data_IF_821224112873
#
_entry.id   IF_821224112873
#
_cell.length_a   1.000
_cell.length_b   1.000
_cell.length_c   1.000
_cell.angle_alpha   90.00
_cell.angle_beta   90.00
_cell.angle_gamma   90.00
#
_symmetry.space_group_name_H-M   'P 1'
#
loop_
_entity.id
_entity.type
_entity.pdbx_description
1 polymer ?
#
# COMPACT_ATOMS: atom_id res chain seq x y z
N UNK A 1 0.50 6.87 -27.43
CA UNK A 1 0.11 6.09 -26.25
C UNK A 1 0.89 5.51 -24.87
N UNK A 2 0.20 5.38 -23.74
CA UNK A 2 0.48 5.53 -22.52
C UNK A 2 1.10 4.32 -22.19
N UNK A 3 1.70 3.72 -21.57
CA UNK A 3 1.86 2.35 -21.20
C UNK A 3 1.97 2.20 -19.33
N UNK A 4 1.11 2.18 -18.63
CA UNK A 4 1.12 1.76 -16.54
C UNK A 4 1.72 0.78 -16.43
N UNK A 5 2.55 0.23 -16.49
CA UNK A 5 3.16 -1.30 -15.34
C UNK A 5 2.86 -1.07 -13.99
N UNK A 6 1.69 -2.11 -13.33
CA UNK A 6 1.73 -2.02 -12.25
C UNK A 6 2.01 -3.69 -11.97
N UNK A 7 2.92 -3.27 -10.68
CA UNK A 7 3.60 -4.89 -10.09
C UNK A 7 3.13 -5.48 -8.99
N UNK A 8 2.40 -6.79 -9.02
CA UNK A 8 2.02 -6.73 -7.47
C UNK A 8 0.70 -6.84 -7.78
N UNK A 9 -0.11 -7.29 -8.96
CA UNK A 9 -1.20 -7.16 -9.56
C UNK A 9 -1.99 -8.41 -8.69
N UNK A 10 -1.54 -9.21 -8.60
CA UNK A 10 -2.23 -10.45 -7.87
C UNK A 10 -2.02 -10.78 -6.32
N UNK A 11 -1.69 -9.75 -5.85
CA UNK A 11 -1.78 -9.33 -4.09
C UNK A 11 -2.99 -8.65 -3.89
N UNK A 12 -3.58 -8.42 -2.42
CA UNK A 12 -4.88 -8.10 -2.38
C UNK A 12 -4.87 -6.43 -2.37
N UNK A 13 -3.89 -5.42 -2.51
CA UNK A 13 -4.47 -4.05 -3.03
C UNK A 13 -4.41 -4.61 -4.87
N UNK A 14 -2.82 -4.94 -5.47
CA UNK A 14 -3.40 -5.08 -6.75
C UNK A 14 -4.62 -5.53 -7.19
N UNK A 15 -4.89 -6.46 -6.94
CA UNK A 15 -6.23 -7.39 -7.89
C UNK A 15 -7.44 -6.41 -7.62
N UNK A 16 -7.53 -5.29 -6.89
CA UNK A 16 -8.34 -4.87 -6.61
C UNK A 16 -8.37 -3.43 -7.36
N UNK A 17 -7.01 -2.80 -7.65
CA UNK A 17 -6.59 -2.05 -8.02
C UNK A 17 -6.86 -2.06 -9.55
N UNK A 18 -6.00 -3.03 -9.91
CA UNK A 18 -5.93 -3.21 -11.67
C UNK A 18 -7.41 -2.49 -11.91
N UNK A 19 -7.94 -4.03 -12.09
CA UNK A 19 -9.61 -3.54 -12.42
C UNK A 19 -10.07 -2.12 -12.52
N UNK A 20 -9.95 -1.37 -11.35
CA UNK A 20 -10.59 0.16 -11.37
C UNK A 20 -9.30 0.80 -12.37
N UNK A 21 -8.14 0.80 -12.25
CA UNK A 21 -7.31 1.65 -13.47
C UNK A 21 -7.41 0.97 -14.47
N UNK A 22 -8.33 -0.12 -15.40
CA UNK A 22 -9.06 -0.19 -16.52
C UNK A 22 -9.78 0.31 -16.77
N UNK A 23 -10.50 0.55 -16.03
CA UNK A 23 -11.58 1.67 -15.82
C UNK A 23 -11.05 3.29 -16.19
N UNK A 24 -10.78 3.51 -15.15
CA UNK A 24 -10.00 4.90 -15.14
C UNK A 24 -8.49 5.42 -15.95
N UNK A 25 -8.19 4.59 -17.01
CA UNK A 25 -7.57 4.98 -18.24
C UNK A 25 -8.23 5.29 -19.27
N UNK A 26 -7.31 6.37 -19.90
CA UNK A 26 -7.93 6.75 -21.09
C UNK A 26 -8.20 5.32 -22.13
N UNK A 27 -9.11 5.83 -23.35
CA UNK A 27 -9.05 4.62 -24.62
C UNK A 27 -7.69 4.33 -25.18
N UNK A 28 -6.64 5.25 -25.65
CA UNK A 28 -5.40 5.04 -26.21
C UNK A 28 -4.04 4.55 -24.89
N UNK A 29 -4.28 4.58 -23.78
CA UNK A 29 -3.73 4.24 -22.70
C UNK A 29 -3.53 2.52 -22.22
N UNK A 30 -2.45 1.93 -21.88
CA UNK A 30 -2.64 0.72 -21.60
C UNK A 30 -2.09 0.35 -20.20
N UNK A 31 -2.45 -0.80 -19.65
CA UNK A 31 -2.62 -1.00 -18.58
C UNK A 31 -1.28 -2.48 -18.39
N UNK A 32 -0.27 -2.87 -18.23
CA UNK A 32 0.35 -3.77 -17.99
C UNK A 32 0.30 -4.27 -16.92
N UNK A 33 0.18 -5.62 -16.74
CA UNK A 33 1.15 -6.06 -15.32
C UNK A 33 1.93 -7.28 -15.06
N UNK A 34 2.97 -7.20 -14.53
CA UNK A 34 3.80 -8.39 -13.95
C UNK A 34 3.34 -9.44 -13.20
N UNK A 35 2.73 -10.41 -13.82
CA UNK A 35 2.48 -11.52 -12.90
C UNK A 35 3.27 -12.96 -13.12
N UNK A 36 3.57 -13.67 -12.02
CA UNK A 36 4.24 -15.15 -12.12
C UNK A 36 3.40 -16.32 -12.73
N UNK A 37 2.28 -16.49 -12.83
CA UNK A 37 1.43 -17.64 -13.34
C UNK A 37 1.09 -17.25 -14.61
N UNK A 38 0.48 -18.13 -15.18
CA UNK A 38 -0.42 -18.39 -16.87
C UNK A 38 -1.76 -17.78 -16.37
N UNK A 39 -2.24 -18.40 -15.52
CA UNK A 39 -3.57 -17.91 -15.35
C UNK A 39 -4.32 -17.06 -14.18
N UNK A 40 -2.74 -16.13 -13.62
CA UNK A 40 -3.10 -15.07 -13.55
C UNK A 40 -3.00 -13.65 -14.62
N UNK A 41 -1.89 -14.26 -15.53
CA UNK A 41 -2.03 -13.40 -17.02
C UNK A 41 -3.14 -13.64 -17.75
N UNK A 42 -3.78 -15.04 -17.88
CA UNK A 42 -4.66 -14.94 -18.59
C UNK A 42 -6.33 -13.78 -17.60
N UNK A 43 -6.24 -14.11 -16.63
CA UNK A 43 -6.91 -13.54 -15.93
C UNK A 43 -7.13 -11.97 -15.83
N UNK A 44 -5.71 -11.38 -16.12
CA UNK A 44 -5.79 -9.50 -16.40
C UNK A 44 -5.75 -9.27 -18.07
N UNK A 45 -5.37 -10.73 -18.73
CA UNK A 45 -5.83 -10.18 -20.23
C UNK A 45 -7.26 -10.72 -20.49
N UNK A 46 -8.19 -11.02 -19.85
CA UNK A 46 -9.37 -10.84 -19.97
C UNK A 46 -10.10 -9.78 -19.49
N UNK A 47 -9.53 -9.36 -18.61
CA UNK A 47 -9.78 -8.00 -18.19
C UNK A 47 -9.73 -6.64 -18.96
N UNK A 48 -8.59 -6.76 -19.94
CA UNK A 48 -8.49 -6.14 -20.81
C UNK A 48 -7.06 -5.05 -20.57
N UNK A 49 -5.51 -5.97 -19.81
CA UNK A 49 -4.60 -5.70 -19.61
C UNK A 49 -3.73 -6.58 -20.10
N UNK A 50 -2.76 -6.03 -20.47
CA UNK A 50 -1.15 -6.53 -21.15
C UNK A 50 -0.67 -7.32 -19.95
N UNK A 51 -0.32 -8.41 -20.15
CA UNK A 51 0.30 -9.64 -19.44
C UNK A 51 1.50 -9.67 -19.47
N UNK A 52 2.77 -9.39 -18.65
CA UNK A 52 3.98 -9.90 -18.92
C UNK A 52 4.55 -11.23 -17.99
N UNK A 53 4.77 -12.07 -18.02
CA UNK A 53 4.85 -13.28 -17.61
C UNK A 53 6.93 -13.30 -16.86
N UNK A 54 6.53 -13.14 -15.63
CA UNK A 54 8.07 -13.86 -14.63
C UNK A 54 7.68 -12.84 -13.20
N UNK A 55 9.11 -13.26 -12.29
CA UNK A 55 8.99 -12.57 -11.13
C UNK A 55 9.65 -11.25 -11.09
N UNK A 56 9.06 -10.35 -10.48
CA UNK A 56 9.82 -8.73 -9.97
C UNK A 56 11.11 -9.16 -9.49
N UNK A 57 11.81 -10.50 -8.70
CA UNK A 57 13.14 -10.35 -8.68
C UNK A 57 13.92 -10.78 -9.74
N UNK A 58 13.50 -11.21 -10.62
CA UNK A 58 14.56 -11.85 -12.35
C UNK A 58 14.64 -9.94 -13.01
N UNK A 59 15.47 -9.63 -13.22
CA UNK A 59 15.98 -8.48 -14.48
C UNK A 59 15.45 -8.88 -15.57
N UNK A 60 15.72 -10.04 -15.98
CA UNK A 60 15.12 -9.98 -17.32
C UNK A 60 13.28 -10.04 -17.56
N UNK A 61 12.62 -10.38 -16.65
CA UNK A 61 11.44 -10.19 -16.43
C UNK A 61 10.95 -8.50 -16.34
N UNK A 62 12.00 -7.72 -15.65
CA UNK A 62 11.23 -6.39 -15.04
C UNK A 62 11.57 -5.60 -16.41
N UNK A 63 12.82 -5.99 -16.99
CA UNK A 63 13.02 -5.63 -18.63
C UNK A 63 12.32 -5.73 -19.56
N UNK A 64 11.98 -6.78 -19.56
CA UNK A 64 10.35 -7.05 -20.77
C UNK A 64 9.12 -6.11 -20.28
N UNK A 65 8.77 -5.37 -18.83
CA UNK A 65 7.89 -5.30 -18.12
C UNK A 65 7.84 -4.25 -18.52
N UNK A 66 9.00 -3.33 -18.28
CA UNK A 66 9.30 -2.19 -18.41
C UNK A 66 9.39 -1.52 -20.13
N UNK A 67 9.99 -2.58 -21.08
CA UNK A 67 9.68 -1.98 -22.36
C UNK A 67 8.54 -0.90 -22.83
N UNK A 68 8.87 0.15 -23.40
CA UNK A 68 7.65 1.42 -23.49
C UNK A 68 7.00 1.60 -22.42
N UNK A 69 7.24 1.49 -21.33
CA UNK A 69 6.35 1.72 -20.19
C UNK A 69 6.67 3.36 -20.12
N UNK A 70 5.61 3.84 -19.76
CA UNK A 70 5.18 5.73 -19.41
C UNK A 70 5.53 5.63 -17.64
N UNK A 71 5.18 5.06 -17.15
CA UNK A 71 4.48 4.69 -15.54
C UNK A 71 4.70 3.71 -14.93
N UNK A 72 5.25 3.87 -13.89
CA UNK A 72 5.19 2.45 -12.81
C UNK A 72 4.73 2.66 -11.37
N UNK A 73 2.92 1.83 -10.99
CA UNK A 73 2.45 1.44 -9.70
C UNK A 73 3.04 0.25 -9.21
N UNK A 74 4.00 0.60 -8.50
CA UNK A 74 4.50 -0.74 -7.66
C UNK A 74 3.88 -1.31 -6.43
N UNK A 75 2.86 -2.05 -6.10
CA UNK A 75 1.87 -2.62 -5.18
C UNK A 75 2.52 -3.54 -4.30
N UNK A 76 3.72 -4.49 -5.28
CA UNK A 76 4.19 -5.63 -5.07
C UNK A 76 4.50 -5.39 -3.15
N UNK A 77 4.30 -6.68 -2.56
CA UNK A 77 4.64 -6.70 -1.08
C UNK A 77 5.30 -7.91 -0.70
N UNK A 78 6.03 -8.59 -0.20
CA UNK A 78 6.33 -10.16 0.68
C UNK A 78 5.60 -9.39 1.86
N UNK A 79 4.59 -10.32 2.31
CA UNK A 79 4.03 -9.64 3.26
C UNK A 79 3.64 -10.91 4.85
N UNK A 80 3.73 -11.23 6.06
CA UNK A 80 2.97 -12.33 6.76
C UNK A 80 3.10 -13.66 6.19
N UNK A 81 3.84 -14.35 6.70
CA UNK A 81 3.95 -15.74 6.76
C UNK A 81 5.46 -16.03 5.57
N UNK A 82 5.89 -14.85 5.15
CA UNK A 82 7.11 -15.24 4.26
C UNK A 82 8.54 -15.32 5.67
N UNK A 83 9.02 -15.64 4.90
CA UNK A 83 11.11 -15.96 5.65
C UNK A 83 11.19 -14.00 5.34
N UNK A 84 12.26 -13.72 6.36
CA UNK A 84 12.50 -12.54 6.69
C UNK A 84 13.42 -12.35 4.91
N UNK A 85 14.00 -13.16 4.60
CA UNK A 85 14.84 -12.81 2.97
C UNK A 85 14.07 -13.19 2.38
N UNK A 86 13.15 -13.26 1.82
CA UNK A 86 11.91 -13.20 0.86
C UNK A 86 11.64 -11.42 0.71
N UNK A 87 11.33 -10.93 2.34
CA UNK A 87 10.47 -9.77 2.85
C UNK A 87 11.53 -8.72 2.22
N UNK A 88 13.14 -9.32 2.55
CA UNK A 88 14.01 -8.34 1.75
C UNK A 88 14.28 -8.09 0.45
N UNK A 89 13.99 -9.39 -0.35
CA UNK A 89 14.40 -9.37 -1.62
C UNK A 89 13.19 -8.76 -2.50
N UNK A 90 11.81 -8.95 -1.86
CA UNK A 90 11.02 -8.53 -2.46
C UNK A 90 10.81 -7.15 -2.14
N UNK A 91 10.59 -6.46 -1.18
CA UNK A 91 10.41 -5.36 -0.78
C UNK A 91 11.05 -4.40 -1.00
N UNK A 92 12.59 -4.83 -0.74
CA UNK A 92 13.30 -3.74 -0.78
C UNK A 92 14.16 -3.80 -2.30
N UNK A 93 14.89 -4.87 -2.29
CA UNK A 93 15.99 -5.45 -3.68
C UNK A 93 15.39 -4.99 -5.08
N UNK A 94 13.68 -6.13 -5.07
CA UNK A 94 13.41 -5.93 -6.55
C UNK A 94 12.65 -4.72 -6.16
N UNK A 95 12.17 -3.88 -5.51
CA UNK A 95 11.51 -2.46 -5.96
C UNK A 95 13.29 -1.43 -6.22
N UNK A 96 14.34 -1.41 -5.50
CA UNK A 96 14.98 -0.64 -5.83
C UNK A 96 15.58 -1.06 -7.27
N UNK A 97 15.81 -2.39 -7.70
CA UNK A 97 16.00 -2.56 -8.88
C UNK A 97 14.79 -1.82 -9.99
N UNK A 98 13.40 -2.18 -9.63
CA UNK A 98 12.75 -1.83 -10.62
C UNK A 98 12.49 -0.51 -10.71
N UNK A 99 13.02 0.51 -9.62
CA UNK A 99 13.23 1.64 -9.84
C UNK A 99 14.49 2.69 -10.31
N UNK A 100 15.76 1.65 -10.48
CA UNK A 100 16.54 2.03 -11.51
C UNK A 100 16.64 1.60 -12.94
N UNK A 101 15.78 0.49 -12.98
CA UNK A 101 15.69 -0.04 -14.43
C UNK A 101 14.90 0.96 -15.16
N UNK A 102 13.30 1.52 -14.26
CA UNK A 102 12.47 2.56 -14.77
C UNK A 102 13.26 3.64 -15.41
N UNK A 103 14.01 3.64 -14.37
CA UNK A 103 14.59 5.35 -14.33
C UNK A 103 15.44 5.49 -15.89
N UNK A 104 16.53 4.32 -16.05
CA UNK A 104 17.33 3.91 -17.09
C UNK A 104 16.14 3.58 -19.07
N UNK A 105 15.25 3.41 -18.68
CA UNK A 105 13.67 2.97 -19.36
C UNK A 105 13.23 4.30 -19.74
N UNK A 106 13.14 5.74 -19.13
CA UNK A 106 12.91 6.72 -19.52
C UNK A 106 11.35 7.06 -18.80
N UNK A 107 11.26 5.95 -17.79
CA UNK A 107 9.71 5.81 -17.22
C UNK A 107 9.50 7.63 -16.15
N UNK A 108 8.63 7.76 -16.74
CA UNK A 108 8.38 9.43 -15.97
C UNK A 108 7.54 9.53 -15.00
N UNK A 109 6.81 8.92 -14.02
CA UNK A 109 6.34 8.36 -13.41
C UNK A 109 6.44 7.75 -12.42
N UNK A 110 6.92 6.81 -11.31
CA UNK A 110 7.59 6.15 -10.12
C UNK A 110 5.99 6.16 -8.93
N UNK A 111 5.13 5.40 -9.00
CA UNK A 111 4.63 5.18 -7.52
C UNK A 111 5.03 4.17 -7.14
N UNK A 112 5.26 4.44 -5.61
CA UNK A 112 5.57 3.40 -5.05
C UNK A 112 4.30 2.81 -3.43
N UNK A 113 3.87 2.31 -3.79
CA UNK A 113 3.31 1.66 -2.38
C UNK A 113 3.95 1.38 -1.17
N UNK A 114 3.63 2.00 -0.47
CA UNK A 114 4.82 1.73 1.25
C UNK A 114 3.81 1.50 2.55
N UNK A 115 3.91 1.88 3.60
CA UNK A 115 3.18 1.50 4.97
C UNK A 115 3.31 2.28 5.45
N UNK A 116 2.31 3.11 6.72
CA UNK A 116 2.41 3.88 7.72
C UNK A 116 3.08 3.11 9.19
N UNK A 117 3.76 1.65 9.04
CA UNK A 117 4.54 1.02 9.65
C UNK A 117 5.89 1.42 9.65
N UNK A 118 6.46 2.24 9.06
CA UNK A 118 8.05 2.53 9.09
C UNK A 118 8.02 4.15 10.00
N UNK A 119 6.52 4.20 10.28
CA UNK A 119 7.22 4.99 11.10
C UNK A 119 6.90 5.20 12.69
N UNK A 120 6.89 3.72 13.25
CA UNK A 120 7.08 2.81 14.47
C UNK A 120 5.96 3.98 15.92
N UNK A 121 7.16 4.09 16.52
CA UNK A 121 6.67 4.56 17.98
C UNK A 121 5.83 5.89 17.44
N UNK A 122 4.95 6.30 18.30
CA UNK A 122 4.16 7.27 18.46
C UNK A 122 5.12 8.46 19.03
N UNK A 123 4.14 10.07 18.32
CA UNK A 123 5.06 11.27 18.59
C UNK A 123 3.84 12.12 19.11
N UNK A 124 3.19 11.66 20.29
CA UNK A 124 2.00 12.45 20.83
C UNK A 124 1.48 13.23 19.83
N UNK A 125 1.30 12.87 18.55
CA UNK A 125 0.40 13.22 17.04
C UNK A 125 0.35 12.28 16.03
N UNK A 126 -0.58 12.85 15.34
CA UNK A 126 -0.26 11.66 13.98
C UNK A 126 1.03 12.13 13.20
N UNK A 127 1.22 10.97 12.49
CA UNK A 127 3.14 11.27 12.09
C UNK A 127 2.60 12.13 10.75
N UNK A 128 3.69 12.94 10.38
CA UNK A 128 3.36 14.02 9.09
C UNK A 128 4.32 12.98 8.14
N UNK A 129 4.19 13.16 6.99
CA UNK A 129 4.94 12.47 5.76
C UNK A 129 6.70 13.03 5.81
N UNK A 130 6.82 13.70 6.55
CA UNK A 130 8.48 14.32 6.84
C UNK A 130 9.10 14.16 7.94
N UNK A 131 7.94 13.04 8.95
CA UNK A 131 8.74 12.45 10.27
C UNK A 131 9.46 11.90 10.06
N UNK A 132 10.71 11.72 10.81
CA UNK A 132 11.55 10.46 10.75
C UNK A 132 11.29 9.11 11.38
N UNK A 133 11.77 8.12 10.02
CA UNK A 133 11.17 6.81 9.99
C UNK A 133 11.86 5.74 11.29
N UNK A 134 11.14 5.58 12.17
CA UNK A 134 11.43 4.55 13.26
C UNK A 134 10.80 2.73 12.77
N UNK A 135 11.42 2.13 11.69
CA UNK A 135 10.85 1.05 11.65
C UNK A 135 10.94 0.09 12.21
N UNK A 136 12.46 -0.10 13.06
CA UNK A 136 12.87 -0.56 13.95
C UNK A 136 12.12 -0.95 15.44
N UNK A 137 10.84 -0.15 15.87
CA UNK A 137 10.30 0.20 16.69
C UNK A 137 8.51 -0.78 16.25
N UNK A 138 8.67 -0.76 14.78
CA UNK A 138 7.54 -1.61 14.98
C UNK A 138 7.86 -2.83 14.55
N UNK A 139 7.08 -3.96 14.36
CA UNK A 139 7.39 -5.81 14.49
C UNK A 139 7.57 -6.05 13.49
N UNK A 140 8.92 -7.37 12.93
CA UNK A 140 9.09 -8.03 11.97
C UNK A 140 9.86 -7.10 11.44
N UNK A 141 10.18 -7.76 10.11
CA UNK A 141 11.12 -7.22 9.20
C UNK A 141 10.45 -6.27 7.67
N UNK A 142 8.88 -6.63 7.77
CA UNK A 142 7.85 -5.41 6.92
C UNK A 142 8.36 -4.19 7.12
N UNK A 143 8.28 -3.66 8.31
CA UNK A 143 8.08 -1.79 7.89
C UNK A 143 9.89 -1.95 7.67
N UNK A 144 10.80 -1.92 8.29
CA UNK A 144 12.09 -1.95 7.64
C UNK A 144 12.43 -2.49 6.31
N UNK A 145 12.12 -3.23 6.02
CA UNK A 145 12.54 -3.44 4.44
C UNK A 145 11.85 -2.47 3.52
N UNK A 146 10.56 -1.86 4.00
CA UNK A 146 9.88 -0.44 3.10
C UNK A 146 10.84 0.37 3.56
N UNK A 147 11.04 0.88 4.24
CA UNK A 147 11.62 1.97 4.95
C UNK A 147 13.06 2.31 3.92
N UNK A 148 13.62 1.08 3.99
CA UNK A 148 15.23 0.56 3.02
C UNK A 148 14.68 0.64 1.55
N UNK A 149 13.86 0.05 1.07
CA UNK A 149 12.68 0.85 -0.28
C UNK A 149 12.86 2.20 -0.54
N UNK A 150 11.96 2.83 0.57
CA UNK A 150 12.09 4.21 0.19
C UNK A 150 13.32 4.88 0.15
N UNK A 151 13.86 4.75 0.97
CA UNK A 151 15.17 5.48 0.88
C UNK A 151 16.18 4.97 -0.13
N UNK A 152 16.19 3.82 -1.01
CA UNK A 152 17.09 3.24 -1.79
C UNK A 152 16.32 3.81 -3.37
N UNK A 153 15.19 4.08 -3.28
CA UNK A 153 14.75 4.97 -4.37
C UNK A 153 14.53 6.00 -4.85
N UNK A 154 14.68 6.81 -3.43
CA UNK A 154 15.21 8.09 -3.54
C UNK A 154 16.58 8.52 -3.73
N UNK A 155 17.02 7.41 -3.37
CA UNK A 155 19.01 7.84 -4.34
C UNK A 155 19.03 7.38 -5.82
N UNK A 156 17.90 6.96 -6.22
CA UNK A 156 17.96 6.74 -7.98
C UNK A 156 17.99 7.72 -8.69
N UNK A 157 19.16 8.27 -8.97
CA UNK A 157 19.22 9.34 -10.53
C UNK A 157 18.17 9.55 -10.96
N UNK A 158 17.15 10.32 -11.23
CA UNK A 158 16.03 10.62 -12.37
C UNK A 158 14.94 9.92 -11.86
N UNK A 159 14.72 9.28 -11.03
CA UNK A 159 13.79 8.75 -10.55
C UNK A 159 12.27 9.89 -9.86
N UNK A 160 12.91 10.56 -9.05
CA UNK A 160 11.86 11.02 -7.98
C UNK A 160 10.64 10.46 -7.36
N UNK A 161 10.46 9.23 -7.03
CA UNK A 161 9.28 8.47 -6.72
C UNK A 161 8.41 9.07 -6.33
N UNK A 162 6.99 8.85 -6.48
CA UNK A 162 6.17 9.17 -5.44
C UNK A 162 5.66 8.02 -4.64
N UNK A 163 5.60 8.52 -3.21
CA UNK A 163 5.47 7.26 -2.24
C UNK A 163 4.38 7.40 -1.37
N UNK A 164 3.21 6.40 -1.63
CA UNK A 164 2.08 6.17 -0.58
C UNK A 164 2.04 5.17 0.45
N UNK A 165 2.18 5.61 1.42
CA UNK A 165 2.16 5.14 2.77
C UNK A 165 0.45 4.55 3.22
N UNK A 166 0.38 3.21 3.28
CA UNK A 166 -0.64 3.14 2.95
C UNK A 166 -0.83 2.38 4.79
N UNK A 167 -1.98 2.73 5.38
CA UNK A 167 -2.12 2.10 6.41
C UNK A 167 -2.81 0.50 6.50
N UNK A 168 -3.75 -0.29 7.51
CA UNK A 168 -4.14 -0.92 7.58
C UNK A 168 -5.37 -1.44 6.54
N UNK A 169 -5.20 -1.97 5.35
CA UNK A 169 -5.64 -1.65 3.86
C UNK A 169 -6.71 -3.04 4.62
N UNK A 170 -8.56 -2.53 4.15
CA UNK A 170 -9.48 -3.81 4.25
C UNK A 170 -10.28 -3.37 3.01
N UNK A 171 -11.71 -4.17 3.33
CA UNK A 171 -12.55 -4.24 3.01
C UNK A 171 -12.85 -5.05 1.54
N UNK A 172 -14.11 -4.96 0.80
CA UNK A 172 -14.35 -6.08 -0.37
C UNK A 172 -13.74 -7.47 -0.48
N UNK A 173 -14.18 -8.12 0.47
CA UNK A 173 -14.14 -9.39 1.09
C UNK A 173 -12.46 -9.48 1.48
N UNK A 174 -11.93 -8.63 1.64
CA UNK A 174 -10.66 -8.75 2.07
C UNK A 174 -10.09 -9.66 3.44
N UNK A 175 -9.58 -10.97 3.29
CA UNK A 175 -9.81 -11.19 4.72
C UNK A 175 -8.72 -10.92 5.88
N UNK A 176 -8.33 -9.51 5.78
CA UNK A 176 -7.26 -9.06 6.78
C UNK A 176 -7.97 -8.28 7.89
N UNK A 177 -9.03 -7.85 7.48
CA UNK A 177 -9.94 -7.54 8.80
C UNK A 177 -10.42 -8.69 9.93
N UNK A 178 -11.19 -9.99 9.58
CA UNK A 178 -10.54 -10.93 10.14
C UNK A 178 -9.78 -11.77 10.68
N UNK A 179 -8.82 -11.75 9.97
CA UNK A 179 -6.88 -11.98 10.40
C UNK A 179 -6.95 -11.02 11.76
N UNK A 180 -7.25 -9.86 11.65
CA UNK A 180 -6.82 -8.75 12.75
C UNK A 180 -6.67 -9.53 14.06
N UNK A 181 -8.41 -10.33 14.29
CA UNK A 181 -8.72 -10.95 15.94
C UNK A 181 -7.36 -11.80 16.02
N UNK A 182 -6.52 -12.47 15.58
CA UNK A 182 -5.38 -13.06 15.91
C UNK A 182 -4.09 -11.99 17.09
N UNK A 183 -3.85 -11.07 16.71
CA UNK A 183 -3.04 -10.26 17.40
C UNK A 183 -3.74 -8.76 17.98
N UNK A 184 -4.91 -8.59 18.14
CA UNK A 184 -5.64 -7.66 18.94
C UNK A 184 -5.80 -7.90 20.27
N UNK A 185 -5.98 -9.55 20.92
CA UNK A 185 -6.42 -10.10 21.81
C UNK A 185 -5.71 -9.70 23.11
N UNK A 186 -4.64 -9.06 22.99
CA UNK A 186 -3.48 -8.74 24.04
C UNK A 186 -4.04 -6.99 24.05
N UNK A 187 -4.36 -6.10 23.33
CA UNK A 187 -4.83 -4.65 23.34
C UNK A 187 -5.72 -4.53 23.64
N UNK A 188 -5.48 -3.17 24.83
CA UNK A 188 -6.16 -2.47 25.51
C UNK A 188 -7.39 -2.03 24.80
N UNK A 189 -8.67 -1.55 25.33
CA UNK A 189 -9.50 -1.32 24.60
C UNK A 189 -10.00 -0.17 23.62
N UNK A 190 -9.03 0.62 24.09
CA UNK A 190 -9.06 2.22 23.60
C UNK A 190 -7.90 1.97 22.31
N UNK A 191 -7.00 1.28 22.28
CA UNK A 191 -6.07 1.01 21.50
C UNK A 191 -6.47 1.01 20.41
N UNK A 192 -5.90 1.73 19.05
CA UNK A 192 -6.42 2.82 17.99
C UNK A 192 -5.17 1.45 17.07
N UNK A 193 -6.06 1.55 15.74
CA UNK A 193 -5.28 0.95 14.31
C UNK A 193 -5.88 2.11 13.43
N UNK A 194 -5.11 2.48 12.51
CA UNK A 194 -5.50 3.47 11.43
C UNK A 194 -5.57 2.26 11.03
N UNK A 195 -6.90 2.83 9.73
CA UNK A 195 -7.07 2.01 8.55
C UNK A 195 -7.26 2.82 7.09
N UNK A 196 -7.55 1.84 6.19
CA UNK A 196 -7.90 2.66 4.79
C UNK A 196 -8.71 1.24 4.04
N UNK A 197 -9.62 2.10 3.09
CA UNK A 197 -10.53 0.92 2.36
C UNK A 197 -9.65 0.47 1.36
N UNK A 198 -9.60 -0.33 0.78
CA UNK A 198 -9.56 -0.67 -1.14
C UNK A 198 -9.58 0.47 -1.89
N UNK A 199 -10.83 0.41 -2.09
CA UNK A 199 -11.38 1.33 -3.31
C UNK A 199 -10.48 3.14 -2.70
N UNK A 200 -10.35 3.25 -1.81
CA UNK A 200 -9.91 4.86 -1.44
C UNK A 200 -8.13 4.67 -1.14
N UNK A 201 -7.61 3.25 -1.20
CA UNK A 201 -5.90 2.89 -1.80
C UNK A 201 -5.86 3.15 -3.28
N UNK A 202 -7.02 2.62 -3.78
CA UNK A 202 -6.95 2.66 -5.60
C UNK A 202 -6.92 4.28 -6.12
N UNK A 203 -7.82 5.11 -5.19
CA UNK A 203 -8.00 6.31 -5.69
C UNK A 203 -6.99 7.30 -5.27
N UNK A 204 -6.08 6.52 -4.12
CA UNK A 204 -4.76 7.21 -3.71
C UNK A 204 -3.68 6.96 -4.43
N UNK A 205 -3.38 5.83 -5.14
CA UNK A 205 -2.81 5.67 -6.42
C UNK A 205 -2.58 5.96 -7.69
N UNK A 206 -4.42 6.12 -8.08
CA UNK A 206 -4.37 7.07 -9.30
C UNK A 206 -3.96 8.26 -9.24
N UNK A 207 -4.54 8.72 -7.65
CA UNK A 207 -4.31 10.42 -7.88
C UNK A 207 -2.82 10.63 -7.99
N UNK A 208 -1.92 9.71 -7.34
CA UNK A 208 -0.31 9.62 -7.45
C UNK A 208 -0.07 10.00 -8.78
N UNK A 209 -0.27 8.78 -9.27
CA UNK A 209 0.30 8.37 -10.48
C UNK A 209 -0.68 9.43 -12.01
N UNK A 210 -1.19 10.67 -11.76
CA UNK A 210 -2.02 11.59 -12.71
C UNK A 210 -1.97 13.04 -11.99
N UNK A 211 -1.54 13.16 -10.62
CA UNK A 211 -1.25 14.95 -10.86
C UNK A 211 0.37 14.80 -11.01
N UNK A 212 0.56 15.82 -11.70
CA UNK A 212 1.75 16.46 -11.68
C UNK A 212 2.21 17.20 -10.82
N UNK A 213 3.47 17.48 -10.61
CA UNK A 213 4.02 18.39 -9.80
C UNK A 213 4.43 18.13 -8.35
N UNK A 214 4.45 16.21 -8.19
CA UNK A 214 4.62 16.02 -7.11
C UNK A 214 5.67 14.79 -7.14
N UNK A 215 6.81 14.81 -8.04
CA UNK A 215 7.50 14.25 -7.95
C UNK A 215 8.56 14.36 -6.43
N UNK A 216 8.83 12.71 -6.05
CA UNK A 216 9.83 12.83 -4.79
C UNK A 216 8.71 12.59 -3.52
N UNK A 217 7.44 12.98 -3.58
CA UNK A 217 6.67 13.53 -2.61
C UNK A 217 5.76 12.51 -1.65
N UNK A 218 5.55 12.09 -0.31
CA UNK A 218 5.45 11.49 -0.04
C UNK A 218 3.97 11.59 0.80
N UNK A 219 2.87 10.49 0.44
CA UNK A 219 1.54 10.77 1.12
C UNK A 219 1.19 9.30 2.11
N UNK A 220 0.08 9.94 3.07
CA UNK A 220 -0.34 8.59 3.88
C UNK A 220 -1.70 8.67 3.28
N UNK A 221 -2.11 6.82 2.92
CA UNK A 221 -3.27 7.17 2.78
C UNK A 221 -3.93 5.88 4.27
N UNK A 222 -4.88 7.45 4.47
CA UNK A 222 -5.22 6.36 6.32
C UNK A 222 -6.65 7.79 6.06
N UNK A 223 -7.55 6.39 6.37
CA UNK A 223 -9.10 7.42 6.95
C UNK A 223 -9.21 8.30 7.68
N UNK A 224 -10.34 8.72 7.99
CA UNK A 224 -10.41 9.86 8.74
C UNK A 224 -10.98 8.94 10.99
N UNK A 225 -10.71 7.89 10.58
CA UNK A 225 -11.85 7.14 11.69
C UNK A 225 -10.80 5.97 12.22
N UNK A 226 -9.79 6.48 12.69
CA UNK A 226 -9.05 4.85 13.41
C UNK A 226 -10.05 4.14 14.59
N UNK A 227 -9.96 2.64 13.78
CA UNK A 227 -10.60 2.09 14.83
C UNK A 227 -10.16 1.02 16.66
N UNK A 228 -10.89 1.59 17.39
CA UNK A 228 -10.72 1.17 18.53
C UNK A 228 -10.13 -0.84 18.28
N UNK A 229 -9.43 -1.39 19.84
CA UNK A 229 -9.02 -2.82 19.75
C UNK A 229 -10.77 -3.47 20.24
N UNK A 230 -11.80 -2.40 20.95
CA UNK A 230 -13.03 -2.50 20.93
C UNK A 230 -13.91 -2.40 19.63
N UNK A 231 -13.70 -1.85 18.62
CA UNK A 231 -14.55 -2.15 17.62
C UNK A 231 -13.82 -3.05 16.97
N UNK A 232 -12.67 -3.57 16.93
CA UNK A 232 -12.46 -4.38 16.23
C UNK A 232 -12.94 -6.14 16.51
N UNK A 233 -13.14 -5.89 17.51
CA UNK A 233 -13.55 -7.10 18.31
C UNK A 233 -15.16 -7.13 18.05
N UNK A 234 -15.90 -6.34 17.90
CA UNK A 234 -17.01 -5.78 17.61
C UNK A 234 -17.44 -6.25 16.23
N UNK A 235 -16.49 -5.85 14.86
CA UNK A 235 -16.50 -6.42 14.25
C UNK A 235 -16.42 -7.74 13.41
N UNK A 236 -15.46 -8.64 14.46
CA UNK A 236 -14.99 -9.69 14.21
C UNK A 236 -16.19 -10.55 14.78
N UNK A 237 -17.08 -10.07 15.88
CA UNK A 237 -18.67 -10.94 16.21
C UNK A 237 -17.29 -11.93 17.49
N UNK A 238 -16.51 -10.65 18.08
CA UNK A 238 -15.72 -11.94 19.26
C UNK A 238 -15.92 -11.04 20.01
N UNK A 239 -16.50 -11.23 21.83
CA UNK A 239 -16.23 -11.21 22.89
C UNK A 239 -14.84 -10.11 23.72
N UNK A 240 -15.28 -9.22 23.78
CA UNK A 240 -13.83 -8.24 24.51
C UNK A 240 -13.18 -8.64 25.43
N UNK A 241 -12.09 -9.19 25.72
CA UNK A 241 -11.27 -9.53 26.95
C UNK A 241 -11.89 -8.71 28.13
N UNK A 242 -12.75 -9.08 29.31
CA UNK A 242 -12.28 -8.39 30.36
C UNK A 242 -11.48 -7.59 31.11
N UNK A 243 -10.16 -8.20 31.20
CA UNK A 243 -9.21 -8.53 31.54
C UNK A 243 -8.52 -6.99 30.91
N UNK A 244 -8.72 -6.90 29.42
CA UNK A 244 -8.05 -5.38 28.56
C UNK A 244 -8.90 -4.47 28.80
N UNK A 245 -9.97 -4.67 29.31
CA UNK A 245 -10.53 -3.30 29.32
C UNK A 245 -10.44 -1.64 29.77
N UNK A 246 -9.49 -2.10 30.76
CA UNK A 246 -9.03 -1.00 31.95
C UNK A 246 -7.69 -0.53 31.37
N UNK A 247 -6.81 -1.72 30.80
CA UNK A 247 -5.94 -1.25 30.11
C UNK A 247 -5.32 -0.41 29.80
N UNK A 248 -4.22 0.50 29.92
CA UNK A 248 -3.51 1.53 29.31
C UNK A 248 -2.79 1.25 27.85
N UNK A 249 -3.20 1.99 26.68
CA UNK A 249 -2.34 1.83 25.71
C UNK A 249 -1.19 2.76 26.11
N UNK A 250 -0.08 2.27 26.28
CA UNK A 250 1.24 2.95 26.29
C UNK A 250 1.71 3.94 25.47
N UNK A 251 1.36 3.26 24.21
CA UNK A 251 1.59 4.84 23.22
C UNK A 251 0.13 4.69 21.86
N UNK A 252 -0.66 5.71 22.64
CA UNK A 252 -1.55 5.78 21.23
C UNK A 252 -2.05 6.67 20.67
N UNK A 253 -0.80 6.86 20.03
CA UNK A 253 0.04 7.82 18.52
C UNK A 253 0.70 6.73 17.88
N UNK A 254 0.76 5.10 18.07
CA UNK A 254 1.58 4.08 17.43
C UNK A 254 0.93 3.89 15.69
N UNK A 255 1.49 4.24 14.96
CA UNK A 255 1.00 3.85 13.46
C UNK A 255 0.16 4.86 12.98
N UNK A 256 -0.07 6.29 13.69
CA UNK A 256 -0.89 7.02 13.79
C UNK A 256 -0.25 7.83 12.56
N UNK A 257 -1.51 8.45 11.67
CA UNK A 257 -0.43 9.25 10.03
C UNK A 257 -1.58 10.46 10.03
N UNK A 258 -0.88 11.21 9.37
CA UNK A 258 -1.59 12.10 8.88
C UNK A 258 -2.16 12.20 7.20
N UNK A 259 -3.37 12.63 6.85
CA UNK A 259 -3.54 12.44 5.45
C UNK A 259 -3.84 13.54 4.65
N UNK A 260 -3.85 14.81 5.45
CA UNK A 260 -4.23 15.94 5.09
C UNK A 260 -3.15 16.63 3.54
N UNK A 261 -2.20 15.97 3.84
CA UNK A 261 -1.63 16.52 1.94
C UNK A 261 -1.95 15.72 1.05
N UNK A 262 -2.35 14.03 1.20
CA UNK A 262 -2.92 13.31 0.14
C UNK A 262 -4.39 14.44 -0.51
N UNK A 263 -5.10 14.77 0.51
CA UNK A 263 -6.31 15.49 0.57
C UNK A 263 -6.08 16.89 0.02
N UNK A 264 -5.11 17.69 0.15
CA UNK A 264 -5.15 19.09 -0.08
C UNK A 264 -4.34 18.95 -1.19
N UNK A 265 -3.51 17.72 -1.57
CA UNK A 265 -2.37 18.23 -2.41
C UNK A 265 -3.35 17.05 -3.68
N UNK A 266 -3.62 16.05 -4.09
CA UNK A 266 -4.27 15.89 -4.90
C UNK A 266 -5.70 15.31 -4.65
N UNK A 267 -6.43 16.31 -4.01
CA UNK A 267 -7.91 16.15 -3.88
C UNK A 267 -8.18 15.09 -3.48
N UNK A 268 -7.54 14.36 -2.99
CA UNK A 268 -8.27 12.86 -2.41
C UNK A 268 -9.26 13.10 -1.10
N UNK A 269 -10.42 11.92 -1.74
CA UNK A 269 -11.71 12.02 -0.67
C UNK A 269 -12.10 10.57 -0.65
N UNK A 270 -12.05 10.14 0.85
CA UNK A 270 -12.02 8.57 1.26
C UNK A 270 -13.37 8.64 0.90
N UNK A 271 -13.69 7.37 0.46
CA UNK A 271 -15.23 6.86 -0.28
C UNK A 271 -15.80 6.52 1.12
N UNK A 272 -14.64 5.74 2.04
CA UNK A 272 -15.42 5.23 3.23
C UNK A 272 -14.16 5.72 4.45
N UNK A 273 -14.75 6.96 5.19
CA UNK A 273 -13.86 7.61 5.80
C UNK A 273 -14.19 6.93 6.92
N UNK A 274 -14.47 5.80 7.18
CA UNK A 274 -14.53 4.94 8.28
C UNK A 274 -14.68 3.40 8.04
N UNK A 275 -14.22 2.48 9.00
CA UNK A 275 -14.69 0.92 8.94
C UNK A 275 -16.32 0.83 8.77
N UNK A 276 -16.96 1.91 9.80
CA UNK A 276 -18.48 1.44 10.21
C UNK A 276 -18.96 2.12 8.79
N UNK A 277 -18.87 3.75 8.08
CA UNK A 277 -19.66 3.79 7.15
C UNK A 277 -19.06 2.63 5.39
N UNK A 278 -18.18 2.16 5.66
CA UNK A 278 -17.86 0.69 4.86
C UNK A 278 -18.69 -0.45 5.07
N UNK A 279 -18.61 -0.50 6.28
CA UNK A 279 -19.59 -1.91 6.83
C UNK A 279 -21.39 -1.58 6.58
N UNK A 280 -22.02 -0.28 6.78
CA UNK A 280 -23.14 0.61 6.22
C UNK A 280 -23.55 0.55 4.98
N UNK A 281 -22.19 0.52 4.07
CA UNK A 281 -22.13 0.84 2.72
C UNK A 281 -22.08 -0.79 2.44
N UNK A 282 -22.30 -2.17 2.65
CA UNK A 282 -21.77 -3.30 2.45
C UNK A 282 -20.54 -3.46 1.68
N UNK A 283 -19.84 -2.73 1.85
CA UNK A 283 -17.99 -2.64 1.40
C UNK A 283 -17.40 -3.37 2.31
N UNK A 284 -17.66 -3.56 3.12
CA UNK A 284 -16.66 -5.03 3.90
C UNK A 284 -15.77 -6.16 3.23
#
# INVERSE_FOLDING_TARGET
MTTILVTGATGQVGRRFVPRLLQWVAPDETVRVLVRGEESARHFTELGAEAVLGDLRDADARKRALEGADAVVNVAAAFRGVPDEEAWAVNRDAAIALGREAAAAGVRRFVQASTNLVYGAGRGRPAAASDPLQPETSWGVYPRSKAEAEAGLAEVPGLAPVVVRLAFVYGEGDPHLTQSARFIVGWPAHRRLPMVHHADVAQALFRALRTPGIEGRIYNAVDDAPVTAWDLHRLNGIPFPAENADAVDPDPWNGMADNLPLRDELGWRPLHPSVWSARDAGAL
#
